data_IF_004129391051
#
_entry.id   IF_004129391051
#
_cell.length_a   1.000
_cell.length_b   1.000
_cell.length_c   1.000
_cell.angle_alpha   90.00
_cell.angle_beta   90.00
_cell.angle_gamma   90.00
#
_symmetry.space_group_name_H-M   'P 1'
#
loop_
_entity.id
_entity.type
_entity.pdbx_description
1 polymer ?
#
# COMPACT_ATOMS: atom_id res chain seq x y z
N UNK A 1 -5.23 -23.32 -10.20
CA UNK A 1 -6.73 -22.13 -10.81
C UNK A 1 -6.42 -20.81 -10.54
N UNK A 2 -6.55 -20.19 -11.16
CA UNK A 2 -6.14 -18.67 -10.94
C UNK A 2 -7.72 -18.16 -10.84
N UNK A 3 -7.92 -17.65 -9.53
CA UNK A 3 -9.31 -17.00 -9.26
C UNK A 3 -10.37 -17.42 -9.41
N UNK A 4 -11.71 -17.48 -8.35
CA UNK A 4 -12.75 -17.65 -9.08
C UNK A 4 -13.74 -16.38 -9.76
N UNK A 5 -14.75 -17.39 -10.28
CA UNK A 5 -15.66 -16.86 -10.82
C UNK A 5 -16.16 -15.46 -10.29
N UNK A 6 -16.35 -15.18 -9.01
CA UNK A 6 -17.10 -14.19 -8.39
C UNK A 6 -16.99 -13.07 -8.98
N UNK A 7 -15.80 -12.59 -9.77
CA UNK A 7 -15.53 -11.58 -10.67
C UNK A 7 -15.53 -10.80 -11.77
N UNK A 8 -16.05 -11.86 -12.65
CA UNK A 8 -16.74 -11.33 -14.07
C UNK A 8 -17.88 -10.81 -14.07
N UNK A 9 -17.94 -9.70 -14.84
CA UNK A 9 -18.81 -8.82 -14.87
C UNK A 9 -20.00 -8.99 -15.35
N UNK A 10 -20.91 -8.94 -15.09
CA UNK A 10 -22.08 -9.31 -16.07
C UNK A 10 -22.37 -8.42 -17.04
N UNK A 11 -22.40 -9.02 -18.02
CA UNK A 11 -23.00 -8.47 -19.65
C UNK A 11 -23.81 -7.46 -19.34
N UNK A 12 -23.78 -6.33 -20.25
CA UNK A 12 -24.76 -5.47 -20.33
C UNK A 12 -24.07 -4.38 -18.98
N UNK A 13 -23.21 -4.76 -18.15
CA UNK A 13 -23.16 -3.60 -17.44
C UNK A 13 -21.94 -2.81 -17.38
N UNK A 14 -21.40 -2.69 -18.41
CA UNK A 14 -20.20 -1.79 -19.05
C UNK A 14 -20.68 -1.19 -19.82
N UNK A 15 -20.10 0.04 -20.13
CA UNK A 15 -20.17 1.21 -21.48
C UNK A 15 -19.24 0.59 -22.63
N UNK A 16 -18.98 -0.56 -23.01
CA UNK A 16 -17.91 -0.72 -23.66
C UNK A 16 -18.35 -1.71 -25.08
N UNK A 17 -17.63 -1.56 -26.14
CA UNK A 17 -18.08 -1.85 -27.48
C UNK A 17 -17.44 -3.71 -27.36
N UNK A 18 -17.28 -3.85 -26.33
CA UNK A 18 -17.19 -5.63 -26.52
C UNK A 18 -17.79 -6.51 -25.36
N UNK A 19 -18.89 -5.56 -24.93
CA UNK A 19 -20.05 -5.83 -24.07
C UNK A 19 -21.34 -6.57 -24.97
N UNK A 20 -20.53 -6.65 -26.06
CA UNK A 20 -21.88 -7.18 -27.08
C UNK A 20 -21.94 -8.58 -27.12
N UNK A 21 -22.55 -9.88 -27.29
CA UNK A 21 -22.91 -11.14 -27.37
C UNK A 21 -21.32 -11.66 -28.57
N UNK A 22 -21.42 -12.81 -27.76
CA UNK A 22 -20.14 -13.55 -28.57
C UNK A 22 -18.54 -13.83 -27.96
N UNK A 23 -17.89 -12.92 -27.10
CA UNK A 23 -16.64 -12.77 -26.70
C UNK A 23 -16.31 -13.13 -25.12
N UNK A 24 -15.37 -13.74 -24.93
CA UNK A 24 -14.68 -14.21 -23.79
C UNK A 24 -14.56 -13.34 -22.70
N UNK A 25 -15.26 -14.07 -21.40
CA UNK A 25 -15.81 -13.45 -19.89
C UNK A 25 -14.59 -12.27 -19.36
N UNK A 26 -14.80 -10.86 -19.32
CA UNK A 26 -13.55 -10.19 -19.13
C UNK A 26 -13.83 -9.70 -17.79
N UNK A 27 -12.37 -9.16 -17.12
CA UNK A 27 -12.48 -9.31 -15.52
C UNK A 27 -12.48 -8.24 -15.02
N UNK A 28 -13.06 -7.85 -13.97
CA UNK A 28 -12.75 -6.20 -13.38
C UNK A 28 -11.62 -5.70 -13.27
N UNK A 29 -10.71 -6.87 -12.70
CA UNK A 29 -9.44 -6.06 -12.22
C UNK A 29 -7.83 -5.68 -13.83
N UNK A 30 -8.58 -6.67 -15.59
CA UNK A 30 -8.28 -6.60 -16.22
C UNK A 30 -8.64 -5.07 -16.91
N UNK A 31 -9.73 -4.20 -16.25
CA UNK A 31 -9.97 -3.00 -16.75
C UNK A 31 -9.29 -1.94 -15.66
N UNK A 32 -9.17 -2.16 -14.75
CA UNK A 32 -8.46 -1.10 -13.98
C UNK A 32 -6.80 -0.95 -14.84
N UNK A 33 -6.31 -2.20 -15.52
CA UNK A 33 -5.23 -1.99 -16.48
C UNK A 33 -5.62 -1.61 -17.29
N UNK A 34 -6.27 -1.43 -17.75
CA UNK A 34 -7.21 -0.44 -19.18
C UNK A 34 -7.16 0.94 -19.26
N UNK A 35 -5.96 1.51 -19.60
CA UNK A 35 -5.90 2.76 -20.15
C UNK A 35 -5.73 3.96 -19.29
N UNK A 36 -4.50 4.55 -19.33
CA UNK A 36 -3.82 5.62 -19.99
C UNK A 36 -2.97 5.13 -20.51
N UNK A 37 -3.25 5.31 -22.31
CA UNK A 37 -2.49 4.93 -22.89
C UNK A 37 -1.21 6.07 -23.57
N UNK A 38 -1.33 6.94 -22.89
CA UNK A 38 0.01 8.32 -22.66
C UNK A 38 0.91 8.12 -21.44
N UNK A 39 0.41 6.90 -20.57
CA UNK A 39 1.44 6.71 -19.49
C UNK A 39 2.18 5.35 -19.69
N UNK A 40 1.87 4.15 -20.50
CA UNK A 40 2.38 3.07 -20.82
C UNK A 40 3.43 3.26 -21.52
N UNK A 41 4.64 3.22 -20.38
CA UNK A 41 6.41 2.72 -20.81
C UNK A 41 6.45 1.64 -21.73
N UNK A 42 6.80 2.56 -22.95
CA UNK A 42 6.56 1.81 -24.37
C UNK A 42 5.39 0.93 -24.74
N UNK A 43 4.68 1.55 -24.53
CA UNK A 43 3.26 0.93 -25.13
C UNK A 43 3.44 0.65 -26.76
N UNK A 44 4.03 1.26 -27.90
CA UNK A 44 4.04 1.29 -28.91
C UNK A 44 4.96 -0.34 -29.20
N UNK A 45 6.25 -0.45 -28.07
CA UNK A 45 7.13 -1.44 -28.19
C UNK A 45 7.40 -2.68 -27.61
N UNK A 46 5.60 -2.62 -26.99
CA UNK A 46 5.00 -4.19 -25.99
C UNK A 46 4.56 -4.62 -26.93
N UNK A 47 3.37 -3.90 -28.05
CA UNK A 47 3.35 -5.24 -29.72
C UNK A 47 4.20 -5.56 -30.52
N UNK A 48 5.32 -4.84 -30.36
CA UNK A 48 6.54 -5.15 -31.15
C UNK A 48 7.24 -6.55 -30.04
N UNK A 49 7.04 -7.16 -29.45
CA UNK A 49 8.05 -7.73 -28.31
C UNK A 49 7.43 -8.72 -27.61
N UNK A 50 5.73 -9.08 -27.41
CA UNK A 50 4.73 -9.68 -27.18
C UNK A 50 4.82 -11.34 -27.88
N UNK A 51 5.34 -11.22 -28.80
CA UNK A 51 5.35 -12.58 -29.60
C UNK A 51 6.86 -12.89 -29.39
N UNK A 52 6.96 -14.37 -29.09
CA UNK A 52 8.06 -14.98 -28.69
C UNK A 52 9.77 -14.43 -29.50
N UNK A 53 10.27 -13.85 -28.37
CA UNK A 53 10.98 -12.91 -29.02
C UNK A 53 12.53 -13.52 -29.38
N UNK A 54 12.47 -14.31 -30.67
CA UNK A 54 12.98 -14.96 -31.59
C UNK A 54 14.64 -14.07 -31.33
N UNK A 55 15.80 -13.87 -30.84
CA UNK A 55 16.97 -13.35 -30.69
C UNK A 55 17.32 -13.16 -31.82
N UNK A 56 17.76 -11.92 -32.46
CA UNK A 56 18.14 -11.80 -33.64
C UNK A 56 19.27 -12.65 -33.96
N UNK A 57 20.02 -13.20 -35.08
CA UNK A 57 20.78 -14.29 -35.37
C UNK A 57 21.56 -13.99 -35.42
N UNK A 58 22.13 -12.58 -35.50
CA UNK A 58 23.69 -11.69 -35.50
C UNK A 58 23.87 -11.62 -34.13
N UNK A 59 25.15 -10.91 -33.81
CA UNK A 59 25.52 -10.93 -32.76
C UNK A 59 25.64 -8.60 -32.79
N UNK A 60 24.86 -8.45 -32.13
CA UNK A 60 24.70 -7.08 -31.86
C UNK A 60 25.70 -6.69 -30.63
N UNK A 61 25.79 -5.24 -30.18
CA UNK A 61 26.77 -5.03 -29.41
C UNK A 61 26.48 -3.15 -29.01
N UNK A 62 25.86 -2.99 -28.07
CA UNK A 62 25.46 -1.51 -27.63
C UNK A 62 26.52 -0.90 -26.61
N UNK A 63 27.66 0.27 -27.11
CA UNK A 63 28.13 1.11 -26.24
C UNK A 63 27.89 2.28 -25.53
N UNK A 64 28.44 2.77 -24.82
CA UNK A 64 27.98 4.31 -24.09
C UNK A 64 29.39 4.36 -24.55
N UNK A 65 30.21 5.64 -25.47
CA UNK A 65 31.44 5.88 -25.19
C UNK A 65 32.26 4.34 -25.22
N UNK A 66 33.50 3.70 -24.84
CA UNK A 66 33.93 2.23 -24.90
C UNK A 66 33.15 1.36 -23.96
N UNK A 67 32.53 1.86 -23.18
CA UNK A 67 31.87 0.38 -22.39
C UNK A 67 30.89 -0.42 -23.12
N UNK A 68 30.83 -1.52 -22.86
CA UNK A 68 29.79 -2.39 -23.01
C UNK A 68 28.78 -2.68 -22.48
N UNK A 69 27.48 -2.27 -22.78
CA UNK A 69 26.41 -2.08 -22.26
C UNK A 69 25.35 -3.51 -22.58
N UNK A 70 24.48 -3.90 -21.72
CA UNK A 70 23.99 -5.67 -21.30
C UNK A 70 22.66 -5.01 -20.53
N UNK A 71 21.73 -6.11 -21.47
CA UNK A 71 20.50 -5.97 -20.43
C UNK A 71 20.14 -5.79 -19.12
N UNK A 72 19.64 -4.82 -18.67
CA UNK A 72 19.20 -4.29 -17.04
C UNK A 72 20.27 -3.72 -16.49
N UNK A 73 21.52 -3.50 -17.32
CA UNK A 73 23.10 -3.50 -16.28
C UNK A 73 22.70 -1.99 -16.06
N UNK A 74 23.23 -1.41 -14.96
CA UNK A 74 23.26 0.06 -14.25
C UNK A 74 24.84 0.40 -15.34
N UNK A 75 24.96 1.20 -15.70
CA UNK A 75 25.79 2.07 -16.03
C UNK A 75 26.30 3.60 -14.99
N UNK A 76 27.65 3.80 -14.71
CA UNK A 76 27.89 5.15 -14.29
C UNK A 76 28.80 6.07 -15.32
N UNK A 77 27.62 7.17 -15.78
CA UNK A 77 28.35 7.79 -17.18
C UNK A 77 29.21 9.06 -16.72
N UNK A 78 30.35 9.60 -16.16
CA UNK A 78 30.67 10.62 -15.63
C UNK A 78 31.02 11.68 -16.59
N UNK A 79 31.43 11.05 -17.82
CA UNK A 79 31.89 11.80 -19.06
C UNK A 79 30.83 11.84 -19.86
N UNK A 80 30.38 13.73 -19.71
CA UNK A 80 29.11 14.14 -20.78
C UNK A 80 29.54 14.00 -22.17
N UNK A 81 30.99 13.68 -22.43
CA UNK A 81 31.03 14.09 -24.27
C UNK A 81 30.64 12.44 -24.68
N UNK A 82 30.35 11.24 -23.91
CA UNK A 82 30.06 10.10 -23.64
C UNK A 82 29.43 10.14 -25.24
N UNK A 83 29.52 8.95 -26.24
CA UNK A 83 28.26 8.65 -27.22
C UNK A 83 27.74 7.49 -27.08
N UNK A 84 26.07 7.10 -27.69
CA UNK A 84 25.84 5.80 -27.84
C UNK A 84 26.36 5.60 -28.90
N UNK A 85 26.84 4.21 -29.08
CA UNK A 85 27.26 3.51 -30.37
C UNK A 85 26.06 2.23 -30.78
N UNK A 86 25.97 1.76 -31.50
CA UNK A 86 25.82 -0.08 -31.61
C UNK A 86 26.33 -0.19 -33.32
N UNK A 87 27.26 -1.91 -32.89
CA UNK A 87 27.86 -2.33 -33.69
C UNK A 87 26.68 -3.86 -33.91
N UNK A 88 26.48 -4.31 -35.26
CA UNK A 88 26.16 -5.54 -35.74
C UNK A 88 26.83 -6.16 -36.36
N UNK A 89 27.15 -7.30 -36.14
CA UNK A 89 27.68 -8.63 -37.06
C UNK A 89 26.43 -9.64 -37.54
N UNK A 90 26.90 -9.56 -38.46
CA UNK A 90 25.86 -10.90 -39.32
C UNK A 90 26.29 -12.24 -39.34
N UNK A 91 25.62 -13.07 -39.14
CA UNK A 91 25.93 -14.56 -39.33
C UNK A 91 26.26 -14.56 -41.43
N UNK A 92 27.17 -15.49 -41.14
CA UNK A 92 27.78 -16.52 -42.78
C UNK A 92 26.73 -16.53 -43.09
N UNK A 93 26.51 -16.12 -44.68
CA UNK A 93 25.79 -16.21 -45.39
C UNK A 93 23.91 -15.25 -45.58
N UNK A 94 24.15 -13.87 -44.49
CA UNK A 94 23.18 -13.28 -44.40
C UNK A 94 23.96 -12.21 -45.08
N UNK A 95 23.36 -11.60 -46.37
CA UNK A 95 23.13 -10.85 -47.19
C UNK A 95 22.79 -9.08 -46.85
N UNK A 96 22.21 -9.42 -45.82
CA UNK A 96 21.69 -8.13 -45.60
C UNK A 96 22.79 -6.52 -45.41
N UNK A 97 23.08 -5.71 -45.69
CA UNK A 97 23.88 -4.39 -45.66
C UNK A 97 23.81 -3.46 -44.21
N UNK A 98 22.51 -3.45 -43.44
CA UNK A 98 22.12 -2.93 -42.48
C UNK A 98 20.85 -3.14 -42.02
N UNK A 99 21.16 -2.93 -40.44
CA UNK A 99 19.85 -3.32 -39.45
C UNK A 99 19.23 -1.89 -39.39
N UNK A 100 17.93 -2.00 -38.98
CA UNK A 100 16.86 -0.85 -38.70
C UNK A 100 17.40 -0.95 -36.86
N UNK A 101 17.73 0.59 -36.25
CA UNK A 101 17.86 0.49 -35.30
C UNK A 101 17.29 2.16 -34.54
N UNK A 102 16.30 1.94 -33.55
CA UNK A 102 15.44 2.97 -32.77
C UNK A 102 16.16 2.79 -31.22
N UNK A 103 16.50 4.30 -31.30
CA UNK A 103 17.09 4.33 -29.38
C UNK A 103 15.96 5.31 -28.64
N UNK A 104 15.29 4.59 -27.67
CA UNK A 104 14.41 5.15 -27.01
C UNK A 104 14.92 5.75 -25.64
N UNK A 105 14.72 6.98 -25.01
CA UNK A 105 14.87 6.68 -23.28
C UNK A 105 14.12 7.51 -22.80
N UNK A 106 14.11 7.85 -21.63
CA UNK A 106 13.37 8.65 -20.38
C UNK A 106 14.48 9.22 -19.39
N UNK A 107 14.92 10.40 -19.57
CA UNK A 107 15.42 11.32 -18.83
C UNK A 107 14.18 11.24 -17.32
N UNK A 108 15.53 11.41 -16.35
CA UNK A 108 15.20 11.38 -14.80
C UNK A 108 13.89 12.46 -14.74
N UNK A 109 14.32 13.89 -15.27
CA UNK A 109 13.44 14.76 -15.08
C UNK A 109 12.06 14.64 -15.80
N UNK A 110 11.98 13.84 -17.05
CA UNK A 110 10.54 13.86 -17.69
C UNK A 110 9.53 12.90 -17.42
N UNK A 111 8.52 12.92 -17.59
CA UNK A 111 7.52 11.61 -17.81
C UNK A 111 7.53 11.20 -19.50
N UNK A 112 7.72 11.79 -20.62
CA UNK A 112 7.98 11.51 -21.86
C UNK A 112 8.99 10.68 -22.21
N UNK A 113 8.87 9.86 -23.03
CA UNK A 113 9.80 9.08 -23.68
C UNK A 113 10.74 10.22 -25.30
N UNK A 114 11.66 10.17 -25.26
CA UNK A 114 12.28 10.91 -26.43
C UNK A 114 12.79 9.65 -26.97
N UNK A 115 12.66 9.60 -28.46
CA UNK A 115 12.97 8.53 -29.46
C UNK A 115 13.82 9.07 -30.51
N UNK A 116 15.46 8.37 -31.06
CA UNK A 116 16.39 8.79 -31.86
C UNK A 116 16.18 7.57 -32.91
N UNK A 117 16.02 7.78 -34.30
CA UNK A 117 15.07 8.54 -34.87
C UNK A 117 13.81 9.01 -34.06
N UNK A 118 13.41 10.34 -34.57
CA UNK A 118 12.27 11.23 -34.00
C UNK A 118 10.79 10.22 -34.58
N UNK A 119 11.22 10.17 -35.96
CA UNK A 119 9.73 9.58 -36.98
C UNK A 119 9.78 8.39 -37.29
N UNK A 120 11.34 7.65 -37.22
CA UNK A 120 11.37 6.14 -38.26
C UNK A 120 12.95 5.57 -37.50
N UNK A 121 13.04 4.42 -37.99
CA UNK A 121 14.10 3.67 -37.70
C UNK A 121 15.49 4.09 -38.49
N UNK A 122 16.22 4.70 -37.33
CA UNK A 122 17.94 4.86 -38.16
C UNK A 122 18.58 3.71 -39.18
N UNK A 123 19.45 3.49 -39.35
CA UNK A 123 20.08 2.82 -40.47
C UNK A 123 21.42 2.15 -39.99
N UNK A 124 21.71 1.46 -39.37
CA UNK A 124 23.23 0.61 -39.01
C UNK A 124 24.02 -0.51 -39.91
N UNK A 125 24.76 0.04 -40.76
CA UNK A 125 25.33 -0.56 -41.33
C UNK A 125 26.46 -2.03 -41.08
N UNK A 126 26.37 -3.24 -41.47
CA UNK A 126 26.51 -4.25 -40.73
C UNK A 126 28.20 -4.31 -40.82
N UNK A 127 28.95 -4.97 -40.00
CA UNK A 127 29.91 -4.70 -39.21
C UNK A 127 30.53 -3.42 -39.14
N UNK A 128 29.49 -1.93 -38.83
CA UNK A 128 30.02 -0.57 -38.86
C UNK A 128 29.70 -0.39 -37.43
N UNK A 129 31.05 0.30 -36.45
CA UNK A 129 30.72 1.11 -35.46
C UNK A 129 29.86 2.16 -35.41
N UNK A 130 28.29 2.30 -35.40
CA UNK A 130 27.88 3.89 -35.94
C UNK A 130 27.15 4.49 -34.82
N UNK A 131 27.72 5.51 -34.14
CA UNK A 131 27.20 6.49 -33.34
C UNK A 131 25.78 7.50 -33.32
N UNK A 132 25.28 7.32 -32.26
CA UNK A 132 23.83 8.07 -32.05
C UNK A 132 24.34 9.53 -32.31
N UNK A 133 23.98 10.50 -33.23
CA UNK A 133 23.73 11.77 -33.38
C UNK A 133 22.67 12.31 -32.02
N UNK A 134 22.76 12.14 -30.73
CA UNK A 134 21.93 12.75 -29.38
C UNK A 134 22.77 13.53 -29.10
N UNK A 135 22.38 15.01 -28.46
CA UNK A 135 23.38 16.29 -27.88
C UNK A 135 23.08 16.09 -26.73
N UNK A 136 22.96 15.12 -25.84
CA UNK A 136 23.52 14.79 -24.86
C UNK A 136 22.74 13.11 -23.95
N UNK A 137 23.57 12.70 -23.32
CA UNK A 137 23.40 11.38 -22.66
C UNK A 137 22.85 11.30 -21.13
N UNK A 138 21.32 12.31 -20.94
CA UNK A 138 21.23 12.53 -19.42
C UNK A 138 20.86 11.59 -18.70
N UNK A 139 20.63 11.37 -17.40
CA UNK A 139 20.50 10.01 -16.62
C UNK A 139 19.04 9.68 -17.02
N UNK A 140 18.65 8.57 -17.02
CA UNK A 140 17.93 7.51 -17.39
C UNK A 140 17.54 6.68 -17.77
N UNK A 141 16.51 5.72 -18.23
CA UNK A 141 16.82 4.58 -18.57
C UNK A 141 16.72 4.44 -20.66
N UNK A 142 17.02 3.50 -20.75
CA UNK A 142 17.42 3.50 -22.23
C UNK A 142 17.39 2.08 -22.39
N UNK A 143 16.54 2.05 -23.81
CA UNK A 143 16.60 1.24 -24.38
C UNK A 143 16.60 1.03 -25.60
N UNK A 144 17.46 0.12 -26.66
CA UNK A 144 18.03 0.39 -27.91
C UNK A 144 17.12 -0.58 -28.85
N UNK A 145 16.42 -0.61 -29.48
CA UNK A 145 15.49 -1.73 -30.25
C UNK A 145 16.55 -1.65 -31.18
N UNK A 146 16.67 -2.89 -32.04
CA UNK A 146 17.70 -3.38 -33.27
C UNK A 146 16.54 -4.32 -34.19
N UNK A 147 16.02 -3.91 -35.07
CA UNK A 147 14.83 -4.75 -35.97
C UNK A 147 15.66 -5.29 -37.04
N UNK A 148 15.65 -6.58 -37.73
CA UNK A 148 16.33 -7.13 -38.81
C UNK A 148 15.52 -6.78 -40.32
N UNK A 149 16.20 -7.66 -41.44
CA UNK A 149 15.45 -7.71 -42.72
C UNK A 149 13.73 -8.57 -42.79
N UNK A 150 13.99 -9.30 -41.41
CA UNK A 150 13.00 -9.94 -41.48
C UNK A 150 11.76 -9.55 -40.20
N UNK A 151 11.56 -8.50 -40.46
CA UNK A 151 10.97 -7.46 -39.39
C UNK A 151 10.77 -8.05 -37.85
N UNK A 152 12.11 -8.83 -37.45
CA UNK A 152 12.17 -9.24 -36.29
C UNK A 152 12.98 -8.33 -35.03
N UNK A 153 12.43 -7.69 -34.23
CA UNK A 153 13.20 -6.59 -33.11
C UNK A 153 13.82 -7.71 -32.01
N UNK A 154 15.39 -7.31 -31.78
CA UNK A 154 15.68 -7.42 -30.46
C UNK A 154 15.78 -6.01 -30.08
N UNK A 155 16.29 -6.23 -28.32
CA UNK A 155 16.05 -4.83 -27.61
C UNK A 155 17.16 -5.16 -26.35
N UNK A 156 17.82 -4.08 -26.00
CA UNK A 156 18.70 -3.64 -24.94
C UNK A 156 18.21 -2.39 -24.46
N UNK A 157 18.10 -3.18 -22.89
CA UNK A 157 17.73 -2.31 -22.15
C UNK A 157 18.64 -1.80 -20.94
N UNK A 158 19.26 -0.37 -20.67
CA UNK A 158 20.21 -0.39 -19.72
C UNK A 158 20.07 1.33 -18.88
N UNK A 159 20.46 0.95 -17.23
CA UNK A 159 19.94 2.27 -17.06
C UNK A 159 21.37 3.17 -17.01
N UNK A 160 21.41 4.75 -17.58
CA UNK A 160 22.58 5.76 -16.92
C UNK A 160 22.51 6.49 -15.86
N UNK A 161 23.06 6.45 -15.14
CA UNK A 161 23.72 7.37 -14.01
C UNK A 161 24.83 8.14 -14.47
N UNK A 162 24.95 9.64 -13.55
CA UNK A 162 25.67 10.48 -13.57
C UNK A 162 26.71 10.06 -12.84
N UNK A 163 26.49 9.33 -11.67
CA UNK A 163 27.01 8.95 -10.07
C UNK A 163 26.86 7.65 -9.29
N UNK A 164 27.66 6.60 -8.96
CA UNK A 164 27.14 5.86 -7.98
C UNK A 164 26.92 6.24 -6.58
N UNK A 165 25.26 5.97 -6.18
CA UNK A 165 24.94 6.76 -4.96
C UNK A 165 25.40 5.11 -3.91
N UNK A 166 25.87 5.89 -2.78
CA UNK A 166 26.45 4.80 -1.67
C UNK A 166 24.99 3.90 -0.85
N UNK A 167 23.81 4.58 -1.38
CA UNK A 167 22.65 3.72 -1.24
C UNK A 167 21.55 4.18 -1.94
N UNK A 168 22.27 3.45 -3.24
CA UNK A 168 21.52 2.98 -4.67
C UNK A 168 20.47 2.05 -4.91
N UNK A 169 19.63 1.89 -5.91
CA UNK A 169 18.67 1.32 -6.53
C UNK A 169 19.60 -0.15 -6.44
N UNK A 170 19.47 -1.53 -6.14
CA UNK A 170 20.54 -2.64 -7.33
C UNK A 170 19.68 -3.13 -8.67
N UNK A 171 18.35 -2.41 -8.97
CA UNK A 171 17.77 -2.54 -10.27
C UNK A 171 18.42 -1.25 -11.13
N UNK A 172 18.03 -0.36 -10.69
CA UNK A 172 18.23 0.57 -11.34
C UNK A 172 18.93 1.65 -10.99
N UNK A 173 20.07 1.69 -9.88
CA UNK A 173 20.90 2.57 -9.56
C UNK A 173 20.21 3.74 -9.27
N UNK A 174 18.90 4.08 -9.00
CA UNK A 174 18.29 5.47 -8.21
C UNK A 174 18.81 5.92 -7.27
N UNK A 175 19.08 6.83 -6.77
CA UNK A 175 19.19 7.55 -5.07
C UNK A 175 18.13 6.94 -4.49
N UNK A 176 17.79 6.26 -3.55
CA UNK A 176 17.18 5.72 -2.21
C UNK A 176 17.12 6.13 -1.24
N UNK A 177 18.35 7.52 -0.81
CA UNK A 177 18.01 8.10 0.47
C UNK A 177 17.19 9.21 0.25
N UNK A 178 16.00 9.33 0.62
CA UNK A 178 15.08 9.89 1.34
C UNK A 178 15.10 11.79 1.42
N UNK A 179 14.47 12.75 0.85
CA UNK A 179 14.83 13.62 1.20
C UNK A 179 13.20 14.61 1.30
N UNK A 180 13.47 15.83 2.74
CA UNK A 180 11.96 16.18 3.18
C UNK A 180 11.04 16.41 2.34
N UNK A 181 11.63 16.77 0.90
CA UNK A 181 10.39 17.38 -0.01
C UNK A 181 10.22 15.40 -0.62
N UNK A 182 10.51 14.86 -0.39
CA UNK A 182 10.27 13.51 -0.91
C UNK A 182 9.15 12.81 0.00
N UNK A 183 9.16 12.51 1.29
CA UNK A 183 8.52 12.51 2.36
C UNK A 183 7.08 13.06 1.91
N UNK A 184 7.31 15.01 1.98
CA UNK A 184 6.51 15.29 1.91
C UNK A 184 5.41 15.11 0.62
N UNK A 185 5.58 14.74 -0.51
CA UNK A 185 5.47 13.63 -1.58
C UNK A 185 4.44 12.89 -1.27
N UNK A 186 5.49 11.72 -0.51
CA UNK A 186 4.84 10.54 0.13
C UNK A 186 3.69 10.85 0.70
N UNK A 187 4.10 11.81 1.77
CA UNK A 187 2.67 12.12 3.35
C UNK A 187 2.27 13.30 3.15
N UNK A 188 1.68 13.81 2.01
CA UNK A 188 1.40 15.47 1.93
C UNK A 188 0.37 15.80 3.17
N UNK A 189 -0.04 15.07 4.25
CA UNK A 189 -0.72 15.54 4.69
C UNK A 189 -0.28 15.43 6.38
N UNK A 190 0.60 14.96 6.07
CA UNK A 190 1.56 14.49 7.71
C UNK A 190 2.33 15.97 8.59
N UNK A 191 1.77 16.20 9.58
CA UNK A 191 2.54 16.90 10.09
C UNK A 191 3.89 16.39 10.73
N UNK A 192 4.32 15.66 10.90
CA UNK A 192 5.23 14.49 11.38
C UNK A 192 6.39 14.43 11.01
N UNK A 193 6.33 14.75 9.90
CA UNK A 193 7.57 14.59 8.68
C UNK A 193 8.25 15.97 8.73
N UNK A 194 7.67 17.21 9.09
CA UNK A 194 8.57 18.28 9.09
C UNK A 194 9.78 17.76 10.44
N UNK A 195 9.72 17.32 10.73
CA UNK A 195 10.48 16.26 12.23
C UNK A 195 11.83 16.06 11.79
N UNK A 196 12.83 16.81 11.25
CA UNK A 196 13.98 16.22 10.97
C UNK A 196 14.40 15.05 11.62
N UNK A 197 14.41 14.13 12.31
CA UNK A 197 14.63 13.05 13.07
C UNK A 197 13.52 11.46 12.88
N UNK A 198 12.27 12.22 12.31
CA UNK A 198 11.84 11.60 11.51
C UNK A 198 12.70 10.51 10.22
N UNK A 199 12.89 11.96 9.64
CA UNK A 199 13.32 11.48 8.32
C UNK A 199 14.70 10.96 8.28
N UNK A 200 15.47 11.03 9.36
CA UNK A 200 16.68 10.20 9.67
C UNK A 200 16.14 8.86 10.16
N UNK A 201 15.02 8.90 10.41
CA UNK A 201 14.87 7.48 11.31
C UNK A 201 14.60 6.27 9.95
N UNK A 202 13.72 7.20 9.44
CA UNK A 202 13.71 6.48 7.73
C UNK A 202 14.33 6.06 7.15
N UNK A 203 15.50 6.95 6.87
CA UNK A 203 16.54 6.63 5.92
C UNK A 203 17.76 5.94 6.76
N UNK A 204 17.99 5.60 8.23
CA UNK A 204 18.89 4.99 8.47
C UNK A 204 18.05 3.51 8.59
N UNK A 205 16.97 3.27 8.99
CA UNK A 205 15.85 2.15 9.31
C UNK A 205 16.35 1.00 7.75
N UNK A 206 15.79 2.40 6.55
CA UNK A 206 16.01 1.21 5.31
C UNK A 206 17.37 1.30 4.92
N UNK A 207 18.84 1.69 5.29
CA UNK A 207 19.75 1.32 5.25
C UNK A 207 20.18 0.07 5.98
N UNK A 208 19.50 -0.47 7.10
CA UNK A 208 19.59 -1.55 7.95
C UNK A 208 18.41 -2.56 7.82
N UNK A 209 17.16 -2.35 7.02
CA UNK A 209 16.48 -3.49 6.64
C UNK A 209 17.14 -4.21 5.71
N UNK A 210 17.84 -4.38 4.68
CA UNK A 210 17.80 -4.83 3.51
C UNK A 210 17.40 -4.90 2.45
N UNK A 211 16.39 -3.43 2.52
CA UNK A 211 15.81 -2.48 1.49
C UNK A 211 16.73 -2.47 0.75
N UNK A 212 17.04 -2.68 -0.82
CA UNK A 212 17.84 -2.66 -1.96
C UNK A 212 17.33 -2.09 -2.91
N UNK A 213 15.66 -1.83 -2.87
CA UNK A 213 15.15 -1.81 -4.43
C UNK A 213 13.69 -0.83 -4.19
N UNK A 214 13.77 0.12 -5.29
CA UNK A 214 12.57 0.51 -5.59
C UNK A 214 11.53 0.24 -5.47
N UNK A 215 11.28 -1.30 -5.55
CA UNK A 215 10.14 -1.84 -5.41
C UNK A 215 9.79 -2.31 -3.70
N UNK A 216 10.89 -2.06 -2.93
CA UNK A 216 10.71 -2.53 -1.57
C UNK A 216 10.23 -1.66 -0.72
N UNK A 217 10.70 -0.35 -1.19
CA UNK A 217 10.91 1.24 -0.77
C UNK A 217 8.91 1.32 -1.20
N UNK A 218 8.20 1.05 -2.19
CA UNK A 218 7.27 1.31 -2.71
C UNK A 218 6.16 0.07 -1.67
N UNK A 219 6.17 -0.80 -1.31
CA UNK A 219 5.78 -1.55 -0.67
C UNK A 219 5.39 -1.36 0.78
N UNK A 220 6.67 -1.05 1.49
CA UNK A 220 6.57 -0.40 2.43
C UNK A 220 6.12 0.72 2.96
N UNK A 221 6.07 2.09 1.97
CA UNK A 221 5.88 3.02 1.81
C UNK A 221 4.23 2.99 2.07
N UNK A 222 3.49 2.29 0.80
CA UNK A 222 2.27 2.21 0.32
C UNK A 222 1.02 1.56 1.76
N UNK A 223 1.79 0.52 2.44
CA UNK A 223 0.98 0.54 3.22
C UNK A 223 1.37 0.93 4.16
N UNK A 224 2.64 1.90 5.04
CA UNK A 224 2.40 2.70 5.74
C UNK A 224 1.58 3.94 5.85
N UNK A 225 1.19 4.81 4.30
CA UNK A 225 0.32 5.52 4.14
C UNK A 225 -0.86 5.20 4.80
N UNK A 226 -1.63 3.65 4.69
CA UNK A 226 -2.90 3.27 4.98
C UNK A 226 -3.15 3.01 6.11
N UNK A 227 -2.06 2.42 6.77
CA UNK A 227 -2.38 1.93 8.32
C UNK A 227 -1.75 3.05 9.08
N UNK A 228 -1.84 4.18 8.81
CA UNK A 228 -1.07 5.33 9.51
C UNK A 228 -1.84 6.60 9.19
N UNK A 229 -3.12 6.71 8.15
CA UNK A 229 -3.60 7.87 7.32
C UNK A 229 -2.70 8.89 7.17
N UNK A 230 -1.96 8.25 6.10
CA UNK A 230 -0.27 9.11 5.95
C UNK A 230 0.57 9.90 6.94
N UNK A 231 0.64 8.72 7.95
CA UNK A 231 1.68 9.51 8.95
C UNK A 231 0.79 10.39 9.89
N UNK A 232 -0.80 10.55 10.67
CA UNK A 232 -0.71 11.16 11.26
C UNK A 232 -1.34 10.50 12.33
N UNK A 233 -1.51 9.39 12.18
CA UNK A 233 -2.30 8.12 13.55
C UNK A 233 -0.43 7.22 13.99
N UNK A 234 -0.66 7.23 15.28
CA UNK A 234 0.10 6.39 15.92
C UNK A 234 -0.04 5.41 17.04
N UNK A 235 -1.26 5.90 17.40
CA UNK A 235 -1.95 5.12 18.61
C UNK A 235 -3.78 4.91 18.01
N UNK A 236 -4.32 3.62 18.18
CA UNK A 236 -5.49 3.63 17.81
C UNK A 236 -6.46 4.31 18.96
N UNK A 237 -7.32 4.70 18.93
CA UNK A 237 -8.69 5.13 19.53
C UNK A 237 -9.11 3.89 20.47
N UNK A 238 -9.31 4.59 21.77
CA UNK A 238 -10.42 4.06 22.52
C UNK A 238 -12.16 4.12 22.48
N UNK A 239 -12.21 5.16 21.29
CA UNK A 239 -13.14 6.17 21.53
C UNK A 239 -14.78 5.64 20.36
N UNK A 240 -15.13 4.63 21.08
CA UNK A 240 -16.27 3.93 19.86
C UNK A 240 -17.54 3.65 20.64
N UNK A 241 -18.23 3.96 19.50
CA UNK A 241 -20.05 4.11 19.64
C UNK A 241 -20.29 2.88 19.31
N UNK A 242 -21.87 2.42 20.22
CA UNK A 242 -22.21 0.66 20.43
C UNK A 242 -21.62 0.01 18.80
N UNK A 243 -21.91 0.63 17.96
CA UNK A 243 -22.20 0.14 16.16
C UNK A 243 -20.69 -0.12 16.14
N UNK A 244 -19.85 0.85 15.66
CA UNK A 244 -18.51 0.87 15.63
C UNK A 244 -17.90 -0.23 16.55
N UNK A 245 -18.09 -0.34 17.79
CA UNK A 245 -17.41 -1.36 18.89
C UNK A 245 -18.40 -3.28 18.33
N UNK A 246 -19.24 -3.32 17.93
CA UNK A 246 -19.89 -4.18 17.63
C UNK A 246 -19.68 -4.51 15.79
N UNK A 247 -18.85 -3.61 15.09
CA UNK A 247 -18.52 -3.96 14.03
C UNK A 247 -17.27 -4.35 13.77
N UNK A 248 -16.46 -3.41 14.70
CA UNK A 248 -14.74 -3.29 14.47
C UNK A 248 -14.62 -4.90 15.32
N UNK A 249 -14.88 -5.20 16.00
CA UNK A 249 -14.67 -6.34 17.05
C UNK A 249 -15.28 -7.54 17.36
N UNK A 250 -16.19 -7.19 16.20
CA UNK A 250 -17.41 -8.76 15.60
C UNK A 250 -16.41 -10.23 15.29
N UNK A 251 -14.97 -9.91 15.22
CA UNK A 251 -14.08 -11.40 14.99
C UNK A 251 -13.31 -11.27 16.74
N UNK A 252 -13.78 -10.86 17.68
CA UNK A 252 -12.66 -11.03 18.41
C UNK A 252 -13.22 -12.10 19.59
N UNK A 253 -12.41 -13.26 20.72
CA UNK A 253 -12.90 -14.00 21.11
C UNK A 253 -13.68 -13.58 22.41
N UNK A 254 -12.96 -12.51 22.80
CA UNK A 254 -13.55 -12.01 23.82
C UNK A 254 -15.04 -10.87 24.56
N UNK A 255 -14.97 -10.53 22.86
CA UNK A 255 -16.30 -9.97 22.84
C UNK A 255 -17.60 -10.56 22.47
N UNK A 256 -17.31 -12.47 22.18
CA UNK A 256 -18.91 -13.06 22.33
C UNK A 256 -20.11 -12.27 23.18
N UNK A 257 -19.53 -11.97 24.45
CA UNK A 257 -20.67 -11.65 25.43
C UNK A 257 -21.61 -10.40 25.14
N UNK A 258 -21.05 -9.13 24.44
CA UNK A 258 -21.44 -8.28 23.74
C UNK A 258 -22.62 -8.54 22.56
N UNK A 259 -22.75 -9.71 21.89
CA UNK A 259 -23.62 -10.23 21.16
C UNK A 259 -24.84 -10.77 22.01
N UNK A 260 -24.50 -11.34 23.15
CA UNK A 260 -25.96 -12.23 23.69
C UNK A 260 -26.87 -10.79 23.94
N UNK A 261 -28.20 -10.95 23.63
CA UNK A 261 -28.91 -10.04 24.13
C UNK A 261 -29.51 -9.12 25.42
N UNK A 262 -28.77 -9.91 26.58
CA UNK A 262 -28.52 -9.64 27.67
C UNK A 262 -27.79 -8.72 27.87
N UNK A 263 -26.81 -8.61 27.40
CA UNK A 263 -25.41 -7.13 27.14
C UNK A 263 -26.20 -6.05 26.93
N UNK A 264 -27.26 -6.10 25.95
CA UNK A 264 -28.22 -4.54 25.81
C UNK A 264 -29.24 -4.89 26.88
N UNK A 265 -30.11 -5.69 27.24
CA UNK A 265 -31.36 -5.42 28.25
C UNK A 265 -30.82 -5.28 29.67
N UNK A 266 -29.61 -5.54 30.18
CA UNK A 266 -29.49 -5.50 31.36
C UNK A 266 -27.92 -4.29 31.55
N UNK A 267 -28.13 -3.27 30.43
CA UNK A 267 -27.52 -2.37 30.28
C UNK A 267 -25.98 -2.07 30.36
N UNK A 268 -24.99 -3.27 30.13
CA UNK A 268 -24.32 -3.31 30.63
C UNK A 268 -23.37 -2.55 29.49
N UNK A 269 -23.71 -2.19 28.41
CA UNK A 269 -23.47 -1.70 27.70
C UNK A 269 -22.64 -0.13 27.82
N UNK A 270 -23.40 0.53 28.59
CA UNK A 270 -22.81 1.65 29.42
C UNK A 270 -21.66 1.72 30.39
N UNK A 271 -21.10 0.59 30.55
CA UNK A 271 -19.43 0.39 30.97
C UNK A 271 -18.76 0.20 29.81
N UNK A 272 -19.19 0.24 28.41
CA UNK A 272 -17.83 0.13 27.18
C UNK A 272 -17.89 0.86 26.69
N UNK A 273 -19.41 1.61 26.20
CA UNK A 273 -19.68 2.59 25.04
C UNK A 273 -18.91 3.75 25.20
N UNK A 274 -17.63 4.88 24.62
CA UNK A 274 -17.13 6.06 25.18
C UNK A 274 -17.60 7.04 24.47
N UNK A 275 -18.34 6.64 23.17
CA UNK A 275 -19.11 7.95 22.49
C UNK A 275 -20.48 7.74 22.29
N UNK A 276 -20.90 8.73 22.08
CA UNK A 276 -22.51 8.51 21.49
C UNK A 276 -23.39 7.92 22.15
N UNK A 277 -23.27 7.64 23.69
CA UNK A 277 -24.16 6.73 24.52
C UNK A 277 -25.36 7.27 24.69
N UNK A 278 -26.01 5.82 24.53
CA UNK A 278 -27.34 6.56 24.82
C UNK A 278 -28.43 4.97 25.76
N UNK A 279 -29.18 5.62 27.02
CA UNK A 279 -29.69 4.54 27.94
C UNK A 279 -31.35 4.39 27.67
N UNK A 280 -31.91 3.18 27.72
CA UNK A 280 -32.97 3.17 27.35
C UNK A 280 -33.60 3.83 28.55
N UNK A 281 -34.45 4.49 28.59
CA UNK A 281 -36.06 5.07 29.62
C UNK A 281 -36.70 3.70 29.88
N UNK A 282 -37.42 3.78 31.30
CA UNK A 282 -38.41 3.14 31.77
C UNK A 282 -40.08 3.19 30.64
N UNK A 283 -40.06 2.44 29.93
CA UNK A 283 -41.80 2.27 28.88
C UNK A 283 -42.95 2.46 29.75
N UNK A 284 -42.99 2.28 31.19
CA UNK A 284 -44.07 2.24 31.95
C UNK A 284 -43.96 4.01 32.23
N UNK A 285 -43.12 4.81 32.14
CA UNK A 285 -43.45 6.07 32.51
C UNK A 285 -43.90 7.03 31.48
N UNK A 286 -43.57 6.62 30.29
CA UNK A 286 -44.17 7.33 28.83
C UNK A 286 -44.32 6.74 27.87
N UNK A 287 -45.23 7.37 27.28
CA UNK A 287 -46.17 6.73 25.87
C UNK A 287 -45.17 6.54 24.70
N UNK A 288 -44.51 5.06 24.85
CA UNK A 288 -43.49 4.95 23.52
C UNK A 288 -44.10 3.78 22.36
N UNK A 289 -44.13 4.53 21.11
CA UNK A 289 -44.06 3.28 20.04
C UNK A 289 -42.99 3.18 19.47
N UNK A 290 -42.41 1.93 19.24
CA UNK A 290 -41.32 1.24 19.07
C UNK A 290 -41.52 0.65 17.46
N UNK A 291 -40.98 1.01 16.36
CA UNK A 291 -41.21 0.55 15.25
C UNK A 291 -39.83 -0.59 15.11
N UNK A 292 -40.69 -2.05 14.61
CA UNK A 292 -39.49 -3.17 14.52
C UNK A 292 -38.88 -2.79 13.36
N UNK A 293 -38.93 -1.91 12.55
CA UNK A 293 -37.79 -1.07 11.45
C UNK A 293 -36.81 -0.35 12.15
N UNK A 294 -36.85 0.02 13.60
CA UNK A 294 -35.56 0.85 14.67
C UNK A 294 -34.46 0.08 14.97
N UNK A 295 -34.64 -0.93 14.23
CA UNK A 295 -33.62 -2.04 15.16
C UNK A 295 -32.52 -2.88 13.93
N UNK A 296 -31.24 -2.59 14.66
CA UNK A 296 -30.36 -3.06 13.54
C UNK A 296 -29.69 -4.48 14.22
N UNK A 297 -29.21 -5.65 13.58
CA UNK A 297 -28.70 -6.78 14.01
C UNK A 297 -27.36 -6.81 14.01
N UNK A 298 -26.74 -6.92 14.87
CA UNK A 298 -24.92 -7.52 14.67
C UNK A 298 -24.93 -8.80 14.86
N UNK A 299 -23.94 -9.73 14.39
CA UNK A 299 -23.64 -11.10 14.64
C UNK A 299 -22.56 -11.21 14.87
N UNK A 300 -22.01 -11.75 15.89
CA UNK A 300 -20.87 -12.64 16.13
C UNK A 300 -19.80 -13.21 15.51
N UNK A 301 -18.69 -13.42 14.33
CA UNK A 301 -18.87 -13.73 13.55
C UNK A 301 -18.02 -15.24 14.01
N UNK A 302 -17.26 -15.42 15.15
CA UNK A 302 -17.04 -16.51 15.58
C UNK A 302 -18.27 -17.40 16.15
N UNK A 303 -19.09 -17.13 17.22
CA UNK A 303 -19.90 -17.55 17.60
C UNK A 303 -21.35 -17.73 17.39
N UNK A 304 -21.63 -17.17 15.77
CA UNK A 304 -23.09 -17.10 15.47
C UNK A 304 -24.16 -15.96 16.24
N UNK A 305 -23.95 -15.74 17.30
CA UNK A 305 -24.59 -14.70 18.43
C UNK A 305 -24.79 -13.88 18.04
N UNK A 306 -26.49 -13.47 17.84
CA UNK A 306 -26.84 -12.11 17.53
C UNK A 306 -27.27 -11.24 18.75
N UNK A 307 -27.10 -9.77 18.56
CA UNK A 307 -27.83 -9.06 19.65
C UNK A 307 -28.83 -7.98 18.68
N UNK A 308 -29.96 -7.18 19.36
CA UNK A 308 -30.58 -6.49 18.19
C UNK A 308 -30.45 -5.03 19.35
N UNK A 309 -29.89 -4.45 18.49
CA UNK A 309 -30.21 -2.73 19.39
C UNK A 309 -30.84 -1.72 18.34
N UNK A 310 -30.70 -0.92 18.64
CA UNK A 310 -31.68 0.14 17.90
C UNK A 310 -30.69 0.81 17.01
N UNK A 311 -30.62 1.16 15.30
CA UNK A 311 -30.15 2.01 14.72
C UNK A 311 -29.84 2.96 15.09
N UNK A 312 -28.67 3.49 14.74
CA UNK A 312 -27.61 4.33 14.85
C UNK A 312 -27.51 5.18 13.00
N UNK A 313 -28.18 6.13 13.06
CA UNK A 313 -28.49 6.67 11.46
C UNK A 313 -27.12 7.62 11.94
N UNK A 314 -25.70 6.73 10.43
CA UNK A 314 -24.91 7.51 10.35
C UNK A 314 -25.14 8.72 9.00
N UNK A 315 -25.41 9.79 9.27
CA UNK A 315 -25.35 11.08 8.02
C UNK A 315 -24.13 10.37 6.98
N UNK A 316 -23.87 9.55 6.08
CA UNK A 316 -23.17 9.97 4.71
C UNK A 316 -23.38 9.98 4.25
N UNK A 317 -24.11 10.42 4.04
CA UNK A 317 -24.86 11.10 2.36
C UNK A 317 -25.29 12.64 2.22
N UNK A 318 -25.52 13.42 3.27
CA UNK A 318 -25.17 14.57 3.31
C UNK A 318 -25.81 15.53 4.44
N UNK A 319 -24.77 16.21 4.30
CA UNK A 319 -24.82 17.50 5.70
C UNK A 319 -25.90 18.24 6.25
N UNK A 320 -26.61 18.35 5.25
CA UNK A 320 -27.84 18.97 5.22
C UNK A 320 -29.66 18.96 5.83
N UNK A 321 -29.75 18.23 6.37
CA UNK A 321 -30.99 17.41 6.92
C UNK A 321 -31.05 16.37 7.94
N UNK A 322 -31.55 17.05 8.92
CA UNK A 322 -31.85 16.49 10.06
C UNK A 322 -32.73 15.39 10.44
N UNK A 323 -32.45 14.11 10.74
CA UNK A 323 -34.00 13.41 12.09
C UNK A 323 -32.83 12.40 11.87
N UNK A 324 -32.86 12.34 13.36
CA UNK A 324 -32.61 10.95 14.52
C UNK A 324 -33.91 10.48 14.62
N UNK A 325 -34.14 9.07 14.48
CA UNK A 325 -34.97 8.37 14.51
C UNK A 325 -35.02 7.25 15.51
N UNK A 326 -33.81 6.40 15.14
CA UNK A 326 -34.09 5.25 16.33
C UNK A 326 -33.95 5.09 17.50
N UNK A 327 -33.10 6.32 18.49
CA UNK A 327 -33.07 7.10 19.11
C UNK A 327 -33.65 8.37 19.69
N UNK A 328 -34.70 7.99 19.54
CA UNK A 328 -35.83 9.19 19.60
C UNK A 328 -35.61 10.61 21.07
N UNK A 329 -35.15 11.29 20.72
CA UNK A 329 -34.37 12.03 21.81
C UNK A 329 -35.52 13.10 22.33
N UNK A 330 -36.63 13.15 21.84
CA UNK A 330 -37.96 14.60 21.91
C UNK A 330 -38.34 13.88 23.19
N UNK A 331 -38.76 15.06 24.16
CA UNK A 331 -39.36 14.84 25.48
C UNK A 331 -40.78 14.52 25.09
N UNK A 332 -41.48 13.67 25.43
CA UNK A 332 -42.87 13.04 25.43
C UNK A 332 -42.77 11.91 24.62
N UNK A 333 -42.16 11.69 23.26
CA UNK A 333 -41.83 11.02 22.70
C UNK A 333 -40.85 9.53 22.58
N UNK A 334 -39.80 10.02 23.26
CA UNK A 334 -38.53 9.16 22.73
C UNK A 334 -37.92 8.40 23.91
N UNK A 335 -38.05 7.16 23.75
CA UNK A 335 -37.62 5.79 24.24
C UNK A 335 -35.92 5.56 24.73
N UNK A 336 -35.48 6.96 24.40
CA UNK A 336 -33.87 6.59 25.21
C UNK A 336 -33.32 7.94 25.25
N UNK A 337 -32.41 8.17 26.35
CA UNK A 337 -31.94 9.46 26.77
C UNK A 337 -30.46 9.43 26.33
N UNK A 338 -29.97 10.54 25.89
CA UNK A 338 -28.08 11.06 25.71
C UNK A 338 -27.87 10.48 27.28
N UNK A 339 -26.60 10.16 27.44
CA UNK A 339 -25.69 9.70 28.58
C UNK A 339 -24.47 10.60 28.40
N UNK A 340 -24.19 11.97 29.40
CA UNK A 340 -23.39 12.54 29.39
C UNK A 340 -21.93 11.47 30.25
N UNK A 341 -20.85 11.96 29.65
CA UNK A 341 -20.01 10.74 30.07
C UNK A 341 -18.68 11.42 30.31
N UNK A 342 -18.29 12.15 31.42
CA UNK A 342 -17.00 12.44 32.19
C UNK A 342 -15.80 11.97 30.92
N UNK A 343 -15.02 13.03 31.01
CA UNK A 343 -13.59 12.78 30.14
C UNK A 343 -12.94 11.12 30.86
N UNK A 344 -12.65 10.79 32.08
CA UNK A 344 -13.04 10.15 33.13
C UNK A 344 -13.86 8.75 32.46
N UNK A 345 -14.13 8.66 32.15
CA UNK A 345 -15.44 7.69 32.29
C UNK A 345 -15.37 7.57 30.30
N UNK A 346 -15.22 7.82 29.62
CA UNK A 346 -14.88 7.67 28.43
C UNK A 346 -13.40 6.72 28.47
N UNK A 347 -12.55 7.19 28.99
CA UNK A 347 -11.31 6.95 29.37
C UNK A 347 -11.61 5.37 29.08
N UNK A 348 -11.87 5.09 30.90
CA UNK A 348 -12.07 4.01 31.55
C UNK A 348 -13.20 2.69 30.51
N UNK A 349 -14.36 3.57 29.98
CA UNK A 349 -15.48 2.36 28.55
C UNK A 349 -14.49 2.10 28.05
N UNK A 350 -13.50 3.03 27.22
CA UNK A 350 -12.70 2.71 26.19
C UNK A 350 -11.46 1.61 26.62
N UNK A 351 -10.98 1.68 27.89
CA UNK A 351 -10.01 0.63 28.29
C UNK A 351 -10.76 -0.76 28.38
N UNK A 352 -11.83 -0.61 28.99
CA UNK A 352 -12.65 -1.53 29.09
C UNK A 352 -13.42 -2.77 27.67
N UNK A 353 -13.65 -1.46 26.97
CA UNK A 353 -13.51 -2.58 25.26
C UNK A 353 -12.30 -2.90 24.87
N UNK A 354 -11.66 -2.32 25.12
CA UNK A 354 -10.00 -2.63 23.88
C UNK A 354 -9.61 -3.82 25.41
N UNK A 355 -10.08 -3.70 26.74
CA UNK A 355 -9.65 -5.26 27.39
C UNK A 355 -10.15 -6.28 27.13
N UNK A 356 -11.47 -6.31 26.89
CA UNK A 356 -12.23 -7.29 26.62
C UNK A 356 -11.96 -7.51 24.98
N UNK A 357 -11.66 -6.76 24.00
CA UNK A 357 -11.82 -6.92 22.45
C UNK A 357 -10.48 -8.18 22.55
N UNK A 358 -9.29 -7.29 23.19
CA UNK A 358 -7.76 -8.19 23.55
C UNK A 358 -7.26 -9.28 24.55
N UNK A 359 -8.80 -9.41 24.95
CA UNK A 359 -8.39 -10.26 25.73
C UNK A 359 -7.53 -12.21 25.70
N UNK A 360 -6.85 -12.36 26.07
CA UNK A 360 -6.02 -14.01 25.52
C UNK A 360 -5.59 -13.90 24.53
N UNK A 361 -5.26 -12.14 23.78
CA UNK A 361 -5.00 -13.05 21.95
C UNK A 361 -3.64 -12.28 22.08
N UNK A 362 -2.71 -13.40 21.53
CA UNK A 362 -1.29 -13.06 21.21
C UNK A 362 -0.30 -12.40 22.48
N UNK A 363 -0.24 -13.17 23.69
CA UNK A 363 0.18 -12.67 24.27
C UNK A 363 -0.23 -11.86 25.41
N UNK A 364 -1.40 -11.51 25.44
CA UNK A 364 -1.87 -10.81 26.28
C UNK A 364 -2.61 -11.69 27.33
N UNK A 365 -2.79 -11.35 28.57
CA UNK A 365 -3.58 -11.71 29.31
C UNK A 365 -4.84 -12.28 29.49
N UNK A 366 -5.19 -13.70 29.84
CA UNK A 366 -6.56 -13.56 29.31
C UNK A 366 -7.51 -13.27 30.80
N UNK A 367 -6.76 -13.03 31.79
CA UNK A 367 -7.64 -11.49 33.17
C UNK A 367 -8.02 -10.54 32.76
N UNK A 368 -9.24 -9.98 32.52
CA UNK A 368 -9.65 -9.47 32.32
C UNK A 368 -10.53 -8.10 33.42
N UNK A 369 -9.89 -8.23 34.41
CA UNK A 369 -9.95 -7.55 35.68
C UNK A 369 -8.93 -6.37 35.63
N UNK A 370 -8.87 -5.08 36.11
CA UNK A 370 -9.05 -3.44 35.71
C UNK A 370 -7.19 -3.67 35.92
N UNK A 371 -6.96 -4.33 36.96
CA UNK A 371 -5.38 -4.26 37.09
C UNK A 371 -4.25 -5.24 36.69
N UNK A 372 -5.35 -6.26 35.71
CA UNK A 372 -4.48 -7.56 35.02
C UNK A 372 -4.58 -7.48 33.46
N UNK A 373 -5.86 -6.61 32.87
CA UNK A 373 -5.79 -6.44 31.96
C UNK A 373 -5.20 -6.21 30.98
N UNK A 374 -4.47 -6.75 29.77
CA UNK A 374 -3.77 -6.03 29.02
C UNK A 374 -3.81 -5.46 27.46
N UNK A 375 -5.81 -5.52 27.19
CA UNK A 375 -5.61 -5.14 25.99
C UNK A 375 -5.59 -3.39 25.63
N UNK A 376 -5.74 -2.95 26.76
CA UNK A 376 -5.94 -1.34 26.55
C UNK A 376 -4.11 -1.08 26.48
N UNK A 377 -3.53 -1.87 27.65
CA UNK A 377 -2.34 -1.63 27.46
C UNK A 377 -1.40 -2.20 26.36
N UNK A 378 -1.13 -3.12 25.44
CA UNK A 378 -0.65 -3.33 24.41
C UNK A 378 -2.02 -3.47 22.97
N UNK A 379 -2.56 -2.33 23.01
CA UNK A 379 -3.45 -1.90 22.26
C UNK A 379 -2.57 -1.05 20.82
N UNK A 380 -3.02 -1.04 19.39
CA UNK A 380 -2.19 -0.85 18.47
C UNK A 380 -1.50 0.49 18.35
N UNK A 381 -0.12 0.80 18.24
CA UNK A 381 0.44 2.04 18.27
C UNK A 381 1.78 1.85 16.87
N UNK A 382 2.33 2.71 16.77
CA UNK A 382 3.11 3.08 15.77
C UNK A 382 2.19 3.30 14.52
N UNK A 383 3.07 3.13 13.14
CA UNK A 383 2.69 3.76 12.10
C UNK A 383 1.79 2.23 11.80
N UNK A 384 2.24 1.40 11.78
CA UNK A 384 1.72 -0.27 11.26
C UNK A 384 0.78 -0.81 12.34
N UNK A 385 0.42 0.20 13.16
CA UNK A 385 -0.42 -0.38 14.55
C UNK A 385 -0.09 -1.73 15.05
N UNK A 386 0.88 -1.71 15.69
CA UNK A 386 1.99 -3.21 16.29
C UNK A 386 0.42 -3.27 17.57
N UNK A 387 -0.05 -4.49 17.50
CA UNK A 387 -1.15 -4.87 18.69
C UNK A 387 -1.09 -6.22 18.97
N UNK A 388 -1.24 -6.02 20.87
CA UNK A 388 -0.79 -7.24 21.71
C UNK A 388 0.49 -7.96 22.21
N UNK A 389 0.93 -7.81 23.14
CA UNK A 389 1.98 -8.03 24.20
C UNK A 389 3.08 -9.18 23.16
N UNK A 390 2.78 -10.13 22.28
CA UNK A 390 3.68 -10.25 21.84
C UNK A 390 5.09 -9.73 20.47
N UNK A 391 3.94 -9.19 19.79
CA UNK A 391 4.18 -8.27 18.74
C UNK A 391 5.26 -7.18 19.31
N UNK A 392 4.59 -6.51 20.31
CA UNK A 392 5.69 -5.52 21.25
C UNK A 392 7.03 -6.36 21.98
N UNK A 393 6.73 -7.70 22.29
CA UNK A 393 8.13 -8.16 22.35
C UNK A 393 9.16 -8.43 20.64
N UNK A 394 8.40 -8.99 19.99
CA UNK A 394 9.07 -9.05 18.92
C UNK A 394 9.31 -7.88 18.31
N UNK A 395 9.07 -6.77 18.04
CA UNK A 395 9.44 -5.44 17.72
C UNK A 395 10.67 -4.52 18.65
N UNK A 396 10.06 -5.25 19.68
CA UNK A 396 11.55 -4.88 20.87
C UNK A 396 12.95 -5.71 20.31
N UNK A 397 12.77 -6.57 20.59
CA UNK A 397 13.66 -7.69 20.13
C UNK A 397 14.30 -7.86 18.27
N UNK A 398 13.35 -7.22 17.65
CA UNK A 398 13.78 -6.49 16.19
C UNK A 398 14.52 -5.73 16.21
N UNK A 399 13.97 -4.30 16.84
CA UNK A 399 15.14 -3.50 17.34
C UNK A 399 16.18 -3.64 17.49
N UNK A 400 16.39 -4.00 18.74
CA UNK A 400 17.79 -4.63 19.15
C UNK A 400 18.49 -5.21 18.61
N UNK A 401 18.01 -6.58 17.48
CA UNK A 401 18.61 -7.27 17.25
C UNK A 401 19.60 -6.37 15.62
N UNK A 402 18.58 -6.14 14.82
CA UNK A 402 19.06 -5.67 13.86
C UNK A 402 19.08 -4.10 13.66
N UNK A 403 18.36 -3.39 14.64
CA UNK A 403 18.94 -1.42 14.31
C UNK A 403 19.67 -1.40 15.15
N UNK A 404 20.41 -2.38 16.25
CA UNK A 404 20.99 -2.00 17.44
C UNK A 404 19.81 -0.41 18.27
N UNK A 405 19.16 -0.54 18.68
CA UNK A 405 18.07 0.14 19.19
C UNK A 405 17.40 -0.39 20.01
N UNK A 406 17.72 -0.52 21.61
CA UNK A 406 16.92 -0.82 22.81
C UNK A 406 15.94 0.01 23.17
N UNK A 407 14.73 -0.31 22.77
CA UNK A 407 13.51 0.31 23.04
C UNK A 407 12.63 -0.58 23.50
N UNK A 408 12.17 -0.11 25.42
CA UNK A 408 11.10 -0.89 26.05
C UNK A 408 10.14 -0.99 26.13
N UNK A 409 9.43 -1.67 24.67
CA UNK A 409 8.23 -1.80 24.25
C UNK A 409 7.06 -2.49 25.68
N UNK A 410 7.78 -3.59 26.09
CA UNK A 410 7.02 -4.35 26.82
C UNK A 410 6.35 -3.67 28.16
N UNK A 411 6.86 -2.98 28.84
CA UNK A 411 6.50 -1.98 30.18
C UNK A 411 6.57 -0.63 29.41
N UNK A 412 7.30 -0.10 28.65
CA UNK A 412 6.82 0.91 28.25
C UNK A 412 5.65 0.95 26.87
N UNK A 413 4.93 0.48 27.05
CA UNK A 413 4.51 0.36 25.26
C UNK A 413 4.36 1.67 24.37
N UNK A 414 3.74 3.14 25.16
CA UNK A 414 3.62 4.44 24.83
C UNK A 414 4.81 4.80 24.08
N UNK A 415 5.97 4.36 24.20
CA UNK A 415 7.11 4.94 23.51
C UNK A 415 7.10 4.68 22.17
N UNK A 416 6.13 3.73 21.28
CA UNK A 416 5.56 3.45 20.20
C UNK A 416 4.77 4.51 19.96
N UNK A 417 4.22 5.09 20.13
CA UNK A 417 3.21 6.19 20.21
C UNK A 417 4.17 7.59 19.39
N UNK A 418 5.14 8.04 20.04
CA UNK A 418 6.42 8.93 19.69
C UNK A 418 6.95 8.66 18.25
N UNK A 419 6.89 9.74 17.27
CA UNK A 419 6.75 9.75 16.21
C UNK A 419 8.40 9.26 15.21
N UNK A 420 9.33 9.40 15.98
CA UNK A 420 10.35 8.91 15.31
C UNK A 420 10.55 7.25 15.77
N UNK A 421 10.34 6.79 16.73
CA UNK A 421 10.28 5.37 17.35
C UNK A 421 9.18 4.52 16.67
N UNK A 422 7.87 5.32 16.36
CA UNK A 422 7.11 4.60 15.31
C UNK A 422 7.85 4.22 14.02
N UNK A 423 8.58 5.20 13.37
CA UNK A 423 9.15 4.65 12.21
C UNK A 423 10.02 3.31 12.52
N UNK A 424 10.75 3.15 13.62
CA UNK A 424 11.68 2.29 13.84
C UNK A 424 10.90 0.78 14.32
N UNK A 425 10.01 0.88 14.73
CA UNK A 425 8.66 0.07 15.18
C UNK A 425 8.14 -0.96 13.98
N UNK A 426 7.92 -0.07 12.82
CA UNK A 426 7.13 -0.15 11.44
C UNK A 426 8.32 -0.80 10.67
N UNK A 427 9.29 -0.61 11.11
CA UNK A 427 10.50 -1.42 9.88
C UNK A 427 10.61 -3.01 11.04
N UNK A 428 10.75 -2.42 12.42
CA UNK A 428 10.71 -3.87 13.10
C UNK A 428 9.72 -4.58 12.81
N UNK A 429 8.69 -4.54 12.61
CA UNK A 429 7.27 -5.86 12.40
C UNK A 429 7.46 -5.91 10.80
N UNK A 430 8.03 -4.53 10.07
CA UNK A 430 8.17 -5.25 8.69
C UNK A 430 9.33 -6.26 8.34
N UNK A 431 10.27 -6.60 8.66
CA UNK A 431 10.85 -7.00 8.69
C UNK A 431 11.61 -8.03 8.90
N UNK A 432 10.47 -8.47 9.92
CA UNK A 432 10.14 -9.73 10.93
C UNK A 432 9.45 -10.74 10.44
N UNK A 433 8.17 -10.17 9.90
CA UNK A 433 6.91 -10.97 8.86
C UNK A 433 7.16 -10.49 7.44
N UNK A 434 7.66 -9.95 6.88
CA UNK A 434 7.01 -9.95 5.69
C UNK A 434 9.30 -10.12 5.02
N UNK A 435 9.34 -10.99 3.95
CA UNK A 435 10.73 -11.38 3.34
C UNK A 435 10.70 -10.64 2.17
N UNK A 436 11.92 -10.39 2.28
CA UNK A 436 12.82 -9.85 0.91
C UNK A 436 12.35 -10.47 -0.28
N UNK A 437 11.92 -11.64 -0.50
CA UNK A 437 11.70 -12.01 -1.54
C UNK A 437 10.02 -11.57 -1.76
N UNK A 438 9.54 -11.85 -0.78
CA UNK A 438 7.75 -11.37 -0.76
C UNK A 438 7.67 -9.66 -1.53
N UNK A 439 8.65 -9.05 -0.68
CA UNK A 439 9.22 -7.78 -1.48
C UNK A 439 9.41 -7.77 -3.15
N UNK A 440 9.89 -8.53 -3.93
CA UNK A 440 10.16 -8.52 -5.38
C UNK A 440 9.13 -8.85 -5.83
N UNK A 441 7.81 -8.98 -5.33
CA UNK A 441 6.60 -9.27 -5.91
C UNK A 441 6.20 -7.86 -6.62
N UNK A 442 5.79 -7.62 -8.21
CA UNK A 442 4.82 -6.82 -8.06
C UNK A 442 3.70 -6.59 -8.06
N UNK A 443 3.11 -7.49 -7.42
CA UNK A 443 1.61 -7.44 -6.89
C UNK A 443 1.43 -7.07 -5.51
N UNK A 444 1.27 -6.09 -5.14
CA UNK A 444 1.25 -5.48 -3.82
C UNK A 444 -0.07 -6.36 -2.53
N UNK A 445 -0.75 -6.95 -3.43
CA UNK A 445 -1.85 -7.76 -2.55
C UNK A 445 -1.08 -9.15 -1.47
N UNK A 446 -0.07 -9.45 -1.86
CA UNK A 446 1.12 -10.15 -1.70
C UNK A 446 1.22 -9.85 -0.31
N UNK A 447 1.96 -8.31 -0.16
CA UNK A 447 1.95 -7.94 1.06
C UNK A 447 0.58 -7.39 1.38
N UNK A 448 -0.23 -6.71 1.12
CA UNK A 448 -1.72 -6.32 1.75
C UNK A 448 -1.93 -7.54 3.06
N UNK A 449 -2.09 -8.92 2.17
CA UNK A 449 -2.73 -9.91 2.74
C UNK A 449 -1.48 -10.15 4.42
N UNK A 450 -0.51 -9.98 4.16
CA UNK A 450 0.53 -10.04 5.42
C UNK A 450 0.25 -9.49 6.17
N UNK A 451 -0.01 -7.92 6.19
CA UNK A 451 -0.21 -6.90 6.79
C UNK A 451 -1.83 -6.75 7.40
N UNK A 452 -2.44 -7.11 7.07
CA UNK A 452 -4.18 -7.31 7.09
C UNK A 452 -4.64 -8.21 6.57
N UNK A 453 -4.73 -9.38 7.32
CA UNK A 453 -5.19 -10.63 7.02
C UNK A 453 -6.64 -10.35 5.99
N UNK A 454 -7.26 -9.68 6.93
CA UNK A 454 -9.02 -9.67 6.43
C UNK A 454 -9.19 -8.43 4.92
N UNK A 455 -7.95 -7.93 4.09
CA UNK A 455 -7.66 -7.14 2.79
C UNK A 455 -8.46 -5.76 3.20
N UNK A 456 -8.42 -5.40 4.24
CA UNK A 456 -9.51 -4.25 4.07
C UNK A 456 -8.68 -3.33 3.78
N UNK A 457 -9.08 -2.22 2.91
CA UNK A 457 -8.32 -0.97 2.14
C UNK A 457 -7.21 -1.47 1.23
N UNK A 458 -7.32 -2.49 0.45
CA UNK A 458 -6.41 -3.06 -0.28
C UNK A 458 -6.35 -2.58 -1.52
N UNK A 459 -7.27 -2.12 -2.14
CA UNK A 459 -7.41 -1.01 -3.01
C UNK A 459 -6.97 0.18 -2.75
N UNK A 460 -6.66 1.05 -1.54
CA UNK A 460 -5.87 1.72 -1.34
C UNK A 460 -4.35 1.65 -1.19
N UNK A 461 -4.17 0.72 -0.52
CA UNK A 461 -2.86 0.40 -0.23
C UNK A 461 -2.04 -0.08 -2.07
N UNK A 462 -3.04 -0.64 -2.94
CA UNK A 462 -2.57 -0.86 -4.04
C UNK A 462 -2.49 0.42 -5.27
N UNK A 463 -3.54 1.42 -4.92
CA UNK A 463 -3.26 2.60 -5.43
C UNK A 463 -1.94 3.46 -4.92
N UNK A 464 -1.73 3.29 -3.88
CA UNK A 464 -0.57 3.86 -3.22
C UNK A 464 0.60 3.29 -3.60
N UNK A 465 0.86 1.97 -4.07
CA UNK A 465 1.96 1.31 -4.12
C UNK A 465 2.18 1.20 -6.20
N UNK A 466 1.16 1.59 -6.50
CA UNK A 466 1.24 1.91 -8.15
C UNK A 466 1.61 3.71 -8.13
N UNK A 467 1.69 4.64 -7.20
CA UNK A 467 1.50 5.59 -7.46
C UNK A 467 3.18 6.16 -6.89
N UNK A 468 3.62 5.37 -6.13
CA UNK A 468 5.00 5.83 -5.45
C UNK A 468 5.61 4.68 -6.40
N UNK A 469 5.60 3.87 -7.15
CA UNK A 469 6.39 2.84 -8.52
C UNK A 469 6.50 3.99 -9.69
N UNK A 470 5.40 4.70 -10.04
CA UNK A 470 5.35 5.20 -11.44
C UNK A 470 5.50 7.29 -10.55
N UNK A 471 5.06 7.52 -10.34
CA UNK A 471 5.03 9.15 -10.24
C UNK A 471 6.02 9.17 -9.14
N UNK A 472 6.62 8.60 -8.34
CA UNK A 472 7.55 8.70 -7.41
C UNK A 472 8.86 8.38 -7.86
N UNK A 473 8.61 6.89 -7.85
CA UNK A 473 10.21 5.89 -7.92
C UNK A 473 10.30 6.00 -9.68
N UNK A 474 9.14 6.16 -9.99
CA UNK A 474 9.68 5.78 -12.21
C UNK A 474 10.12 4.80 -12.37
N UNK A 475 9.25 4.10 -11.35
CA UNK A 475 9.88 2.02 -11.95
C UNK A 475 9.08 1.86 -13.27
N UNK A 476 9.35 0.89 -13.92
CA UNK A 476 8.47 0.56 -15.26
C UNK A 476 7.39 0.13 -14.84
N UNK A 477 5.98 0.54 -14.91
CA UNK A 477 5.39 -0.77 -15.36
C UNK A 477 5.87 -1.87 -14.96
N UNK A 478 5.11 -3.09 -14.36
CA UNK A 478 4.90 -4.16 -15.04
C UNK A 478 4.61 -4.52 -16.16
#
# INVERSE_FOLDING_TARGET
PFSPESFIAAQGTTKNLMDYSGSTDLWKHQWELIRDPESLWFAWAQDESEGEGKKLKGKYTVYVGDSVMTEKKIFINTDKNNKLYVKYESIVGDTGTYINVKVVYRPVWSTNDISWPFTTWGKVNVNTKTTFSLDSLPEGVYKVLLKNKDDKIDTVMFYLRSKKYEFGCSVCGRNLVLTSNELKLIFPNSKKIDNPLVLQAFNNAFKKSGFKTCNHFAHFLAQLETESVGLTKTTESSNYYLHRMLEVFRGNNGTKFWYKQEFWDNKAYLKFVSNRLYEKMDSAKYNFSVDSLDYETFTHKRSGTSIKVPKDYSSHANPHTIAFNGYKSTPGKGCYRSVVLTDRQKEQNGIRSLNAAYVGMDGNSPDTSWNNAQGSKYRGRGYVQVTNKNNYVEAKSTCAMKFKLNFDFVNNPDLMANDTIAVWASFAWFVKNITITDLNTENPDVITYKVNKAGLEADDRKRNYIDLRQKFFKCNKP
#
